data_IF_709743255935
#
_entry.id   IF_709743255935
#
_cell.length_a   1.000
_cell.length_b   1.000
_cell.length_c   1.000
_cell.angle_alpha   90.00
_cell.angle_beta   90.00
_cell.angle_gamma   90.00
#
_symmetry.space_group_name_H-M   'P 1'
#
loop_
_entity.id
_entity.type
_entity.pdbx_description
1 polymer ?
#
# COMPACT_ATOMS: atom_id res chain seq x y z
N UNK A 1 42.37 -46.30 -35.79
CA UNK A 1 42.05 -45.22 -36.63
C UNK A 1 40.45 -44.76 -36.76
N UNK A 2 39.55 -46.18 -36.90
CA UNK A 2 38.23 -46.28 -36.98
C UNK A 2 37.90 -45.91 -35.33
N UNK A 3 38.75 -46.55 -33.85
CA UNK A 3 38.34 -45.89 -32.97
C UNK A 3 38.70 -44.75 -32.36
N UNK A 4 39.28 -43.76 -33.30
CA UNK A 4 39.77 -42.51 -32.50
C UNK A 4 38.72 -41.59 -32.99
N UNK A 5 38.15 -42.23 -33.86
CA UNK A 5 36.90 -41.08 -34.93
C UNK A 5 35.86 -41.54 -33.97
N UNK A 6 35.52 -42.51 -33.61
CA UNK A 6 34.24 -42.88 -32.64
C UNK A 6 34.09 -41.69 -31.67
N UNK A 7 35.91 -42.25 -30.19
CA UNK A 7 35.74 -41.46 -29.42
C UNK A 7 35.71 -40.08 -29.63
N UNK A 8 36.00 -39.25 -30.57
CA UNK A 8 36.35 -38.13 -31.06
C UNK A 8 34.57 -37.34 -30.74
N UNK A 9 33.99 -38.32 -31.72
CA UNK A 9 32.46 -37.74 -31.67
C UNK A 9 32.01 -38.05 -30.76
N UNK A 10 31.92 -39.00 -29.70
CA UNK A 10 31.59 -39.02 -28.17
C UNK A 10 31.85 -37.66 -27.49
N UNK A 11 33.44 -37.38 -27.30
CA UNK A 11 33.56 -36.24 -26.80
C UNK A 11 32.89 -34.67 -27.76
N UNK A 12 32.67 -34.74 -28.79
CA UNK A 12 32.37 -33.56 -28.70
C UNK A 12 30.50 -33.44 -29.05
N UNK A 13 29.83 -34.68 -28.66
CA UNK A 13 28.28 -35.08 -28.30
C UNK A 13 28.37 -34.71 -26.83
N UNK A 14 29.42 -34.83 -25.62
CA UNK A 14 29.23 -34.74 -24.51
C UNK A 14 29.45 -33.23 -24.31
N UNK A 15 30.56 -32.27 -24.88
CA UNK A 15 30.72 -30.74 -24.85
C UNK A 15 29.13 -29.69 -25.66
N UNK A 16 28.36 -30.64 -26.19
CA UNK A 16 27.26 -30.22 -26.74
C UNK A 16 26.16 -30.19 -25.61
N UNK A 17 26.37 -31.69 -24.77
CA UNK A 17 25.24 -32.01 -23.39
C UNK A 17 25.48 -31.04 -22.14
N UNK A 18 26.89 -30.06 -22.34
CA UNK A 18 26.97 -29.55 -20.73
C UNK A 18 27.09 -27.72 -21.40
N UNK A 19 26.28 -27.26 -22.39
CA UNK A 19 26.15 -25.78 -23.12
C UNK A 19 25.14 -25.83 -22.67
N UNK A 20 24.10 -25.71 -21.33
CA UNK A 20 23.17 -25.37 -20.67
C UNK A 20 23.12 -25.39 -19.31
N UNK A 21 24.15 -25.09 -18.71
CA UNK A 21 24.38 -24.65 -17.28
C UNK A 21 25.20 -23.51 -16.62
N UNK A 22 25.14 -22.66 -17.80
CA UNK A 22 25.54 -21.26 -17.37
C UNK A 22 24.35 -20.20 -17.08
N UNK A 23 23.67 -20.19 -16.20
CA UNK A 23 22.77 -19.27 -15.45
C UNK A 23 23.96 -17.91 -15.06
N UNK A 24 24.74 -17.18 -15.85
CA UNK A 24 25.49 -16.31 -15.84
C UNK A 24 24.63 -14.90 -16.34
N UNK A 25 23.19 -15.45 -16.28
CA UNK A 25 22.64 -13.94 -16.00
C UNK A 25 21.52 -14.07 -15.21
N UNK A 26 22.08 -13.04 -14.04
CA UNK A 26 22.05 -12.88 -12.52
C UNK A 26 20.39 -13.81 -12.26
N UNK A 27 20.56 -14.60 -11.46
CA UNK A 27 19.33 -15.52 -10.93
C UNK A 27 19.08 -14.36 -9.70
N UNK A 28 17.89 -14.22 -10.00
CA UNK A 28 17.43 -13.24 -9.24
C UNK A 28 17.12 -14.59 -7.50
N UNK A 29 17.13 -14.02 -6.51
CA UNK A 29 17.24 -14.98 -5.19
C UNK A 29 16.17 -15.92 -5.06
N UNK A 30 14.95 -15.85 -6.38
CA UNK A 30 13.44 -16.15 -5.67
C UNK A 30 12.74 -16.88 -6.24
N UNK A 31 11.63 -17.32 -5.59
CA UNK A 31 10.45 -17.59 -6.24
C UNK A 31 9.35 -17.04 -6.81
N UNK A 32 7.98 -17.54 -7.16
CA UNK A 32 6.86 -16.43 -7.60
C UNK A 32 6.70 -15.43 -6.55
N UNK A 33 6.79 -14.32 -7.00
CA UNK A 33 6.95 -12.91 -5.81
C UNK A 33 5.53 -12.56 -6.24
N UNK A 34 4.69 -12.35 -5.39
CA UNK A 34 3.22 -11.33 -5.23
C UNK A 34 3.47 -10.17 -5.11
N UNK A 35 3.69 -9.46 -5.50
CA UNK A 35 3.55 -7.88 -6.16
C UNK A 35 2.34 -7.23 -5.35
N UNK A 36 2.57 -5.99 -4.67
CA UNK A 36 1.16 -5.37 -4.69
C UNK A 36 1.36 -4.26 -5.68
N UNK A 37 0.46 -3.67 -6.04
CA UNK A 37 0.28 -2.40 -6.98
C UNK A 37 1.40 -0.99 -6.60
N UNK A 38 2.19 -0.55 -6.70
CA UNK A 38 2.63 0.44 -6.09
C UNK A 38 3.33 1.21 -7.45
N UNK A 39 4.27 2.17 -6.84
CA UNK A 39 4.57 3.36 -7.63
C UNK A 39 5.56 4.27 -6.47
N UNK A 40 6.87 4.58 -7.04
CA UNK A 40 7.21 5.71 -6.19
C UNK A 40 7.65 6.65 -7.35
N UNK A 41 7.67 8.21 -6.93
CA UNK A 41 7.95 9.17 -7.34
C UNK A 41 8.24 10.25 -5.96
N UNK A 42 9.47 11.29 -6.18
CA UNK A 42 9.95 12.14 -5.94
C UNK A 42 10.03 11.48 -4.35
N UNK A 43 10.40 10.49 -4.21
CA UNK A 43 10.73 10.04 -2.99
C UNK A 43 9.71 9.58 -2.17
N UNK A 44 8.39 9.67 -2.51
CA UNK A 44 7.10 9.11 -2.31
C UNK A 44 6.58 7.24 -2.93
N UNK A 45 6.47 6.82 -1.74
CA UNK A 45 6.05 5.68 -2.37
C UNK A 45 4.49 5.32 -1.93
N UNK A 46 3.64 5.13 -2.88
CA UNK A 46 2.29 4.98 -3.62
C UNK A 46 1.74 3.77 -3.58
N UNK A 47 0.46 3.61 -3.05
CA UNK A 47 -0.43 1.93 -3.49
C UNK A 47 -1.51 2.27 -4.00
N UNK A 48 -1.88 1.69 -4.68
CA UNK A 48 -3.26 1.22 -5.54
C UNK A 48 -3.92 0.41 -4.19
N UNK A 49 -4.99 1.09 -3.66
CA UNK A 49 -5.45 0.67 -2.41
C UNK A 49 -6.89 -0.37 -3.06
N UNK A 50 -7.21 -1.55 -3.78
CA UNK A 50 -8.77 -2.49 -3.90
C UNK A 50 -9.46 -1.85 -2.35
N UNK A 51 -10.31 -0.88 -2.49
CA UNK A 51 -11.61 -1.06 -1.98
C UNK A 51 -12.34 -1.44 -2.82
N UNK A 52 -12.84 -2.95 -2.85
CA UNK A 52 -13.77 -3.58 -3.45
C UNK A 52 -15.33 -2.91 -2.90
N UNK A 53 -15.28 -1.95 -2.09
CA UNK A 53 -16.45 -1.29 -1.44
C UNK A 53 -17.81 -1.61 -2.25
N UNK A 54 -18.81 -2.75 -2.07
CA UNK A 54 -19.47 -3.24 -3.09
C UNK A 54 -20.96 -2.12 -2.99
N UNK A 55 -20.73 -0.88 -2.43
CA UNK A 55 -21.90 -0.29 -1.94
C UNK A 55 -21.32 1.35 -2.04
N UNK A 56 -22.12 1.76 -3.17
CA UNK A 56 -21.89 3.90 -3.76
C UNK A 56 -20.52 4.31 -3.93
N UNK A 57 -19.94 3.58 -5.20
CA UNK A 57 -19.54 4.28 -6.16
C UNK A 57 -20.16 4.87 -7.41
N UNK A 58 -20.41 5.73 -6.73
CA UNK A 58 -21.01 6.33 -8.03
C UNK A 58 -19.92 7.04 -8.82
N UNK A 59 -20.05 7.61 -10.11
CA UNK A 59 -18.47 7.76 -10.60
C UNK A 59 -17.60 8.25 -10.14
N UNK A 60 -16.43 7.87 -9.98
CA UNK A 60 -15.47 8.31 -9.72
C UNK A 60 -14.65 9.20 -10.30
N UNK A 61 -15.17 10.91 -10.40
CA UNK A 61 -14.70 11.72 -11.49
C UNK A 61 -14.07 12.61 -11.00
N UNK A 62 -12.60 11.82 -11.19
CA UNK A 62 -11.20 12.26 -10.67
C UNK A 62 -10.51 13.05 -12.09
N UNK A 63 -10.90 14.18 -11.51
CA UNK A 63 -9.71 15.40 -12.63
C UNK A 63 -8.41 14.92 -12.61
N UNK A 64 -7.85 14.43 -14.06
CA UNK A 64 -6.23 14.77 -13.85
C UNK A 64 -5.77 16.23 -13.70
N UNK A 65 -4.31 16.88 -12.76
CA UNK A 65 -3.90 17.63 -12.33
C UNK A 65 -2.66 17.70 -13.40
N UNK A 66 -1.98 18.55 -13.29
CA UNK A 66 -0.43 18.94 -13.69
C UNK A 66 -0.05 16.78 -14.04
N UNK A 67 0.91 17.17 -15.24
CA UNK A 67 2.32 15.74 -15.10
C UNK A 67 3.32 15.79 -13.73
N UNK A 68 3.22 14.84 -13.32
CA UNK A 68 4.55 14.93 -11.81
C UNK A 68 5.87 14.45 -12.47
N UNK A 69 5.77 13.13 -13.30
CA UNK A 69 6.67 12.44 -14.14
C UNK A 69 6.11 11.13 -14.44
N UNK A 70 6.92 10.43 -14.95
CA UNK A 70 6.45 9.50 -15.56
C UNK A 70 6.94 7.94 -14.86
N UNK A 71 6.65 6.63 -15.41
CA UNK A 71 7.33 5.40 -14.91
C UNK A 71 8.36 5.24 -15.95
N UNK A 72 9.38 5.02 -15.53
CA UNK A 72 10.65 4.40 -15.83
C UNK A 72 11.17 3.22 -15.85
N UNK A 73 10.57 2.17 -15.12
CA UNK A 73 11.05 1.18 -15.17
C UNK A 73 9.73 0.21 -14.27
N UNK A 74 9.46 -0.60 -15.02
CA UNK A 74 8.24 -1.67 -14.69
C UNK A 74 8.72 -2.52 -13.81
N UNK A 75 8.66 -3.23 -12.59
CA UNK A 75 9.34 -4.36 -11.97
C UNK A 75 8.65 -5.47 -11.63
N UNK A 76 7.46 -5.83 -12.25
CA UNK A 76 7.05 -6.77 -12.40
C UNK A 76 7.40 -8.05 -13.84
N UNK A 77 7.98 -8.87 -13.16
CA UNK A 77 8.50 -9.91 -13.71
C UNK A 77 10.02 -9.52 -14.37
N UNK A 78 10.63 -7.91 -14.31
CA UNK A 78 12.15 -7.44 -14.39
C UNK A 78 13.10 -7.28 -13.11
N UNK A 79 12.26 -7.30 -11.72
CA UNK A 79 12.87 -6.80 -11.01
C UNK A 79 13.16 -8.49 -9.71
N UNK A 80 14.38 -8.43 -8.80
CA UNK A 80 14.15 -9.47 -8.12
C UNK A 80 13.66 -9.16 -6.69
N UNK A 81 13.57 -10.00 -5.84
CA UNK A 81 12.59 -9.30 -4.45
C UNK A 81 13.44 -8.65 -3.52
N UNK A 82 14.71 -8.60 -4.10
CA UNK A 82 15.16 -7.65 -3.05
C UNK A 82 15.68 -6.64 -3.54
N UNK A 83 15.27 -6.02 -4.69
CA UNK A 83 14.89 -4.65 -5.46
C UNK A 83 14.31 -3.24 -4.32
N UNK A 84 15.05 -2.84 -4.27
CA UNK A 84 14.57 -1.45 -3.92
C UNK A 84 13.97 -0.35 -4.50
N UNK A 85 13.09 -0.04 -4.32
CA UNK A 85 12.43 0.94 -5.04
C UNK A 85 12.89 2.23 -5.19
N UNK A 86 13.08 2.54 -6.29
CA UNK A 86 13.74 3.95 -6.80
C UNK A 86 12.91 4.57 -7.41
N UNK A 87 13.06 6.11 -7.59
CA UNK A 87 11.60 7.44 -8.37
C UNK A 87 11.78 6.63 -9.99
N UNK A 88 10.65 6.40 -10.17
CA UNK A 88 10.29 6.24 -11.48
C UNK A 88 10.10 4.98 -11.43
N UNK A 89 10.19 3.98 -10.43
CA UNK A 89 9.42 2.40 -10.29
C UNK A 89 7.94 2.32 -10.56
N UNK A 90 7.48 1.61 -10.66
CA UNK A 90 5.99 1.07 -10.82
C UNK A 90 5.78 -0.45 -10.78
N UNK A 91 5.26 -0.99 -10.19
CA UNK A 91 4.65 -2.48 -10.07
C UNK A 91 4.69 -2.80 -11.59
N UNK A 92 3.16 -2.55 -11.94
CA UNK A 92 2.30 -3.26 -12.98
C UNK A 92 2.11 -1.91 -14.37
N UNK A 93 2.77 -1.21 -14.02
CA UNK A 93 2.62 0.04 -15.16
C UNK A 93 3.67 0.17 -15.72
N UNK A 94 3.24 0.14 -17.27
CA UNK A 94 4.12 -0.18 -18.39
C UNK A 94 5.11 1.59 -17.99
N UNK A 95 6.14 1.28 -18.85
CA UNK A 95 7.38 2.01 -18.99
C UNK A 95 6.63 3.73 -19.95
N UNK A 96 6.92 5.22 -19.45
CA UNK A 96 6.58 6.08 -20.50
C UNK A 96 5.43 6.51 -19.11
N UNK A 97 4.15 5.64 -19.06
CA UNK A 97 2.97 5.64 -18.40
C UNK A 97 2.77 6.97 -17.42
N UNK A 98 2.77 7.74 -17.74
CA UNK A 98 2.51 9.31 -17.21
C UNK A 98 2.14 9.43 -15.68
N UNK A 99 2.49 9.86 -14.90
CA UNK A 99 1.69 9.95 -13.27
C UNK A 99 1.37 11.49 -13.11
N UNK A 100 0.22 11.75 -12.80
CA UNK A 100 -0.57 13.21 -12.42
C UNK A 100 -1.15 13.03 -11.42
N UNK A 101 -0.76 14.69 -10.88
CA UNK A 101 -1.86 15.00 -10.11
C UNK A 101 -3.18 14.54 -10.15
N UNK A 102 -4.04 14.55 -8.78
CA UNK A 102 -5.30 14.46 -8.22
C UNK A 102 -5.60 16.03 -8.67
N UNK A 103 -6.27 17.01 -8.99
CA UNK A 103 -6.80 17.90 -9.09
C UNK A 103 -7.54 18.38 -7.49
N UNK A 104 -6.75 19.02 -6.96
CA UNK A 104 -7.77 19.70 -5.68
C UNK A 104 -7.47 18.76 -4.39
N UNK A 105 -6.46 17.76 -4.39
CA UNK A 105 -5.47 17.11 -3.72
C UNK A 105 -3.93 17.03 -3.80
N UNK A 106 -3.31 17.34 -2.31
CA UNK A 106 -2.27 17.09 -2.74
C UNK A 106 -1.11 15.75 -3.21
N UNK A 107 -0.48 15.93 -3.75
CA UNK A 107 0.25 14.88 -4.55
C UNK A 107 0.86 14.01 -3.28
N UNK A 108 1.10 14.69 -2.18
CA UNK A 108 2.14 13.76 -1.11
C UNK A 108 1.09 13.19 -0.90
N UNK A 109 -0.70 12.82 -0.96
CA UNK A 109 -1.46 12.38 -0.48
C UNK A 109 -2.24 11.32 -1.63
N UNK A 110 -2.39 11.74 -2.90
CA UNK A 110 -2.76 10.86 -4.12
C UNK A 110 -2.38 11.91 -5.25
N UNK A 111 -2.10 10.70 -5.78
CA UNK A 111 -1.68 10.71 -7.18
C UNK A 111 -2.63 9.66 -8.54
N UNK A 112 -2.57 9.74 -9.72
CA UNK A 112 -3.22 9.04 -10.50
C UNK A 112 -2.18 8.93 -11.96
N UNK A 113 -2.29 7.42 -12.43
CA UNK A 113 -1.05 7.08 -13.11
C UNK A 113 -2.42 5.89 -13.91
N UNK A 114 -2.39 5.75 -14.94
CA UNK A 114 -3.08 4.58 -15.75
C UNK A 114 -4.60 4.60 -15.63
N UNK A 115 -5.44 5.65 -15.10
CA UNK A 115 -6.83 5.68 -14.91
C UNK A 115 -6.84 5.14 -13.40
N UNK A 116 -6.07 4.55 -13.14
CA UNK A 116 -5.98 4.09 -12.05
C UNK A 116 -5.29 5.39 -10.29
N UNK A 117 -5.95 5.34 -9.13
CA UNK A 117 -5.99 6.13 -8.00
C UNK A 117 -4.62 5.43 -6.87
N UNK A 118 -3.47 6.33 -7.23
CA UNK A 118 -2.27 5.80 -5.86
C UNK A 118 -2.17 6.83 -4.56
N UNK A 119 -2.63 5.87 -3.15
CA UNK A 119 -2.42 6.38 -1.89
C UNK A 119 -1.10 6.33 -1.45
N UNK A 120 -0.23 7.51 -1.14
CA UNK A 120 0.57 7.38 0.10
C UNK A 120 0.36 6.21 0.52
N UNK A 121 2.04 5.54 0.74
CA UNK A 121 1.75 4.58 1.73
C UNK A 121 3.40 4.61 2.25
N UNK A 122 4.04 5.36 1.95
CA UNK A 122 5.27 5.37 2.62
C UNK A 122 6.61 7.39 2.15
N UNK A 123 6.35 7.90 3.14
CA UNK A 123 6.82 9.38 2.48
C UNK A 123 8.45 9.07 3.65
N UNK A 124 9.82 9.25 2.62
CA UNK A 124 10.90 9.40 3.63
C UNK A 124 11.23 10.47 4.65
N UNK A 125 10.71 11.71 3.88
CA UNK A 125 10.29 12.89 4.85
C UNK A 125 9.82 13.26 5.89
N UNK A 126 8.46 11.99 6.20
CA UNK A 126 7.64 12.66 7.05
C UNK A 126 7.95 11.92 8.64
N UNK A 127 7.54 13.10 9.26
CA UNK A 127 7.53 12.85 10.88
C UNK A 127 6.56 12.54 11.85
N UNK A 128 5.48 12.61 11.26
CA UNK A 128 4.27 12.68 11.81
C UNK A 128 3.37 11.75 10.70
N UNK A 129 2.15 11.39 11.35
CA UNK A 129 1.44 10.55 10.61
C UNK A 129 0.13 12.02 9.35
N UNK A 130 0.57 13.68 10.12
CA UNK A 130 0.09 14.29 9.25
C UNK A 130 0.84 14.76 7.79
N UNK A 131 2.16 14.36 7.99
CA UNK A 131 3.23 14.60 7.06
C UNK A 131 2.81 13.16 6.34
N UNK A 132 2.62 12.06 6.68
CA UNK A 132 2.52 11.08 5.78
C UNK A 132 1.05 11.36 5.11
N UNK A 133 -0.17 11.28 5.42
CA UNK A 133 -1.41 10.97 5.39
C UNK A 133 -1.67 12.48 5.74
N UNK A 134 -1.94 13.75 4.98
CA UNK A 134 -2.41 14.92 4.84
C UNK A 134 -4.22 14.66 5.18
N UNK A 135 -4.91 13.96 6.20
CA UNK A 135 -5.86 13.85 5.94
C UNK A 135 -6.84 15.09 6.14
N UNK A 136 -7.34 16.04 7.08
CA UNK A 136 -8.16 16.48 7.96
C UNK A 136 -8.98 17.27 7.10
N UNK A 137 -8.43 17.88 5.69
CA UNK A 137 -9.74 18.67 4.90
C UNK A 137 -10.09 17.84 3.80
N UNK A 138 -9.58 16.64 3.88
CA UNK A 138 -10.36 15.59 2.60
C UNK A 138 -10.84 14.39 2.68
N UNK A 139 -11.11 13.97 4.34
CA UNK A 139 -11.84 13.18 4.07
C UNK A 139 -13.68 13.35 4.41
N UNK A 140 -14.12 12.45 3.80
CA UNK A 140 -15.40 12.96 3.56
C UNK A 140 -16.26 11.70 4.78
N UNK A 141 -15.54 10.43 5.00
CA UNK A 141 -16.07 9.92 6.45
C UNK A 141 -14.94 8.80 6.72
N UNK A 142 -15.09 8.40 7.72
CA UNK A 142 -14.67 7.27 8.12
C UNK A 142 -15.32 6.27 8.60
N UNK A 143 -15.00 4.92 8.08
CA UNK A 143 -15.88 3.87 8.73
C UNK A 143 -14.81 2.45 8.84
N UNK A 144 -15.73 2.02 10.14
CA UNK A 144 -15.32 0.10 10.17
C UNK A 144 -15.59 -0.49 9.62
N UNK A 145 -14.69 -1.33 8.54
CA UNK A 145 -14.69 -2.54 8.46
C UNK A 145 -14.35 -3.46 8.86
N UNK A 146 -15.31 -4.82 8.69
CA UNK A 146 -15.59 -5.93 8.97
C UNK A 146 -14.36 -6.46 8.68
N UNK A 147 -13.43 -7.30 9.72
CA UNK A 147 -12.39 -8.04 9.19
C UNK A 147 -12.33 -9.35 8.12
N UNK A 148 -13.45 -9.89 8.35
CA UNK A 148 -14.06 -10.98 7.38
C UNK A 148 -14.04 -10.79 5.95
N UNK A 149 -15.10 -9.33 5.80
CA UNK A 149 -15.43 -9.62 4.34
C UNK A 149 -15.25 -7.99 4.10
N UNK A 150 -14.91 -7.52 4.88
CA UNK A 150 -14.38 -5.86 4.34
C UNK A 150 -15.70 -5.21 4.20
N UNK A 151 -17.05 -5.80 4.54
CA UNK A 151 -18.40 -4.63 4.47
C UNK A 151 -18.22 -3.76 5.36
N UNK A 152 -18.72 -2.43 5.22
CA UNK A 152 -18.65 -1.34 5.78
C UNK A 152 -19.82 -1.84 7.27
N UNK A 153 -19.34 -2.05 8.44
CA UNK A 153 -20.37 -1.90 9.99
C UNK A 153 -20.58 -0.96 10.60
N UNK A 154 -19.91 0.27 10.21
CA UNK A 154 -20.27 1.44 11.15
C UNK A 154 -19.38 2.68 10.29
N UNK A 155 -20.13 3.62 10.53
CA UNK A 155 -19.74 5.06 10.19
C UNK A 155 -19.26 5.88 11.39
N UNK A 156 -18.60 6.08 11.53
CA UNK A 156 -17.71 7.46 12.59
C UNK A 156 -18.92 8.09 12.39
N UNK A 157 -19.41 8.69 13.75
CA UNK A 157 -20.18 9.86 14.16
C UNK A 157 -19.27 11.47 13.59
N UNK A 158 -19.72 12.29 13.21
CA UNK A 158 -19.02 13.57 13.12
C UNK A 158 -18.07 14.09 14.22
N UNK A 159 -18.86 14.21 15.17
CA UNK A 159 -17.94 14.90 16.40
C UNK A 159 -16.62 13.58 16.62
N UNK A 160 -16.84 12.55 16.73
CA UNK A 160 -15.47 11.24 16.75
C UNK A 160 -14.92 11.75 15.25
N UNK A 161 -15.21 11.90 14.23
CA UNK A 161 -14.28 12.44 12.82
C UNK A 161 -13.51 13.26 13.24
N UNK A 162 -14.42 14.12 13.60
CA UNK A 162 -13.37 15.30 14.01
C UNK A 162 -12.30 15.34 15.05
N UNK A 163 -12.46 14.52 15.98
CA UNK A 163 -11.79 14.20 17.15
C UNK A 163 -10.76 13.06 16.76
N UNK A 164 -11.27 12.24 15.83
CA UNK A 164 -10.19 11.64 14.75
C UNK A 164 -9.01 12.07 14.67
N UNK A 165 -9.65 12.82 13.27
CA UNK A 165 -8.55 13.69 12.45
C UNK A 165 -7.60 14.92 13.64
N UNK A 166 -8.05 15.28 14.30
CA UNK A 166 -7.55 16.40 15.29
C UNK A 166 -6.02 15.47 16.17
N UNK A 167 -6.16 14.22 16.11
CA UNK A 167 -5.88 13.53 17.24
C UNK A 167 -4.38 13.08 16.30
N UNK A 168 -4.58 12.83 14.71
CA UNK A 168 -4.14 12.23 13.47
C UNK A 168 -2.85 12.96 13.29
N UNK A 169 -3.10 14.19 13.80
CA UNK A 169 -2.14 15.00 12.97
C UNK A 169 -1.33 15.47 14.41
N UNK A 170 -1.31 14.61 15.35
CA UNK A 170 -0.28 14.98 16.25
C UNK A 170 0.20 13.76 16.65
N UNK A 171 0.10 12.96 16.07
CA UNK A 171 1.25 10.88 15.53
C UNK A 171 2.05 11.18 15.38
N UNK A 172 3.02 10.64 15.74
CA UNK A 172 4.20 9.97 15.49
C UNK A 172 4.54 9.65 14.79
N UNK A 173 5.72 9.14 13.81
CA UNK A 173 5.51 7.93 12.81
C UNK A 173 6.72 6.97 13.25
N UNK A 174 6.82 5.87 13.56
CA UNK A 174 7.95 5.19 13.79
C UNK A 174 8.37 4.43 12.82
N UNK A 175 9.69 3.96 13.14
CA UNK A 175 10.17 2.96 11.48
C UNK A 175 9.01 1.70 11.37
N UNK A 176 8.90 1.49 10.73
CA UNK A 176 7.45 0.06 10.59
C UNK A 176 8.34 -1.50 10.57
N UNK A 177 9.86 -1.91 10.03
CA UNK A 177 10.34 -2.75 10.14
C UNK A 177 10.99 -2.76 12.12
N UNK A 178 10.82 -1.79 12.64
CA UNK A 178 11.00 -1.49 13.86
C UNK A 178 9.89 -2.11 14.72
N UNK A 179 8.53 -1.62 14.30
CA UNK A 179 7.36 -2.56 14.57
C UNK A 179 6.53 -3.53 14.39
N UNK A 180 7.59 -3.87 13.42
CA UNK A 180 7.26 -5.66 12.94
C UNK A 180 8.22 -6.36 14.02
N UNK A 181 9.67 -6.30 14.04
CA UNK A 181 10.74 -6.86 15.30
C UNK A 181 10.07 -6.42 16.36
N UNK A 182 9.33 -5.50 16.63
CA UNK A 182 9.05 -5.47 18.33
C UNK A 182 7.56 -6.15 18.94
N UNK A 183 7.30 -7.16 17.36
CA UNK A 183 5.79 -7.79 17.69
C UNK A 183 4.58 -6.95 17.90
N UNK A 184 4.70 -5.45 17.51
CA UNK A 184 3.93 -4.13 17.71
C UNK A 184 2.82 -4.55 16.81
N UNK A 185 2.87 -5.38 15.84
CA UNK A 185 1.96 -5.29 14.69
C UNK A 185 0.71 -6.16 14.71
N UNK A 186 1.20 -7.13 16.13
CA UNK A 186 0.60 -8.27 16.97
C UNK A 186 -0.61 -8.22 17.20
N UNK A 187 -1.56 -8.72 17.30
CA UNK A 187 -2.77 -8.81 18.11
C UNK A 187 -4.15 -8.34 17.24
N UNK A 188 -4.96 -8.18 18.16
CA UNK A 188 -6.36 -7.86 17.57
C UNK A 188 -6.61 -6.28 16.61
N UNK A 189 -6.88 -6.56 15.43
CA UNK A 189 -6.84 -5.57 14.13
C UNK A 189 -8.19 -5.10 13.83
N UNK A 190 -8.20 -3.48 13.74
CA UNK A 190 -10.10 -2.92 13.35
C UNK A 190 -9.23 -1.99 11.79
N UNK A 191 -9.78 -2.92 11.03
CA UNK A 191 -10.00 -1.97 9.59
C UNK A 191 -10.51 -0.46 9.66
N UNK A 192 -10.42 0.62 9.47
CA UNK A 192 -10.81 2.02 9.37
C UNK A 192 -10.53 2.39 7.77
N UNK A 193 -11.62 2.21 6.80
CA UNK A 193 -11.78 2.74 5.73
C UNK A 193 -12.16 4.35 6.02
N UNK A 194 -11.24 4.83 4.87
CA UNK A 194 -11.08 6.44 5.10
C UNK A 194 -11.53 6.59 3.71
N UNK A 195 -12.69 7.27 3.33
CA UNK A 195 -13.24 8.24 2.43
C UNK A 195 -12.78 9.49 2.14
N UNK A 196 -12.16 9.45 1.21
CA UNK A 196 -12.06 11.17 0.55
C UNK A 196 -13.24 11.80 -0.05
N UNK A 197 -13.53 13.13 -0.20
CA UNK A 197 -14.37 14.18 -0.73
C UNK A 197 -14.41 13.70 -2.74
N UNK A 198 -13.64 13.16 -3.06
CA UNK A 198 -13.49 12.85 -4.70
C UNK A 198 -14.25 11.25 -4.62
N UNK A 199 -14.36 10.63 -3.51
CA UNK A 199 -14.75 9.43 -3.73
C UNK A 199 -13.70 8.29 -3.74
N UNK A 200 -12.17 8.09 -3.34
CA UNK A 200 -11.03 7.56 -3.34
C UNK A 200 -11.22 7.24 -1.79
N UNK A 201 -11.30 5.43 -1.71
CA UNK A 201 -11.50 5.27 -0.13
C UNK A 201 -9.56 4.60 0.24
N UNK A 202 -9.60 4.43 1.33
CA UNK A 202 -8.16 3.20 1.48
C UNK A 202 -8.05 3.32 2.90
N UNK A 203 -7.88 1.78 2.81
CA UNK A 203 -7.78 1.60 4.52
C UNK A 203 -6.49 1.74 5.17
N UNK A 204 -6.76 2.13 6.95
CA UNK A 204 -5.95 1.98 7.78
C UNK A 204 -5.88 1.05 8.70
N UNK A 205 -5.03 0.16 8.87
CA UNK A 205 -5.01 -0.74 10.07
C UNK A 205 -4.38 -0.65 11.44
N UNK A 206 -5.36 -0.29 12.46
CA UNK A 206 -5.33 0.20 13.45
C UNK A 206 -5.23 -1.57 14.64
N UNK A 207 -3.83 -1.60 15.42
CA UNK A 207 -3.87 -2.43 15.93
C UNK A 207 -3.82 -2.23 17.58
N UNK A 208 -4.98 -2.80 18.11
CA UNK A 208 -6.09 -2.33 19.30
C UNK A 208 -5.01 -2.80 20.61
N UNK A 209 -4.11 -3.36 20.70
CA UNK A 209 -3.42 -3.66 21.29
C UNK A 209 -2.27 -2.85 21.68
N UNK A 210 -1.64 -2.25 20.84
CA UNK A 210 -0.53 -1.52 20.80
C UNK A 210 -0.57 -0.27 20.06
N UNK A 211 -2.21 -0.13 20.55
CA UNK A 211 -2.50 1.83 19.70
C UNK A 211 -1.65 2.18 18.51
N UNK A 212 -1.25 1.10 17.55
CA UNK A 212 -0.40 1.44 16.59
C UNK A 212 -1.12 1.04 15.14
N UNK A 213 -0.79 1.79 13.91
CA UNK A 213 -1.09 1.97 12.66
C UNK A 213 -0.18 1.11 11.53
N UNK A 214 -0.82 0.86 10.44
CA UNK A 214 -0.42 0.15 9.74
C UNK A 214 0.94 1.32 9.25
N UNK A 215 1.01 2.26 8.51
CA UNK A 215 1.75 3.14 8.16
C UNK A 215 2.61 3.89 9.24
N UNK A 216 3.10 2.87 10.12
CA UNK A 216 3.74 3.58 11.34
C UNK A 216 3.47 4.78 12.44
N UNK A 217 1.98 4.73 12.41
CA UNK A 217 1.74 5.72 13.36
C UNK A 217 1.45 5.12 14.76
N UNK A 218 2.15 5.95 15.91
CA UNK A 218 2.31 5.47 16.95
C UNK A 218 1.14 6.44 17.70
N UNK A 219 -0.60 5.59 18.06
CA UNK A 219 -1.42 6.10 18.42
C UNK A 219 -0.87 7.17 19.94
N UNK A 220 -1.97 8.21 20.42
CA UNK A 220 -1.82 8.85 21.65
C UNK A 220 -2.97 8.08 22.23
N UNK A 221 -3.41 8.86 23.56
CA UNK A 221 -4.83 8.08 23.90
C UNK A 221 -6.04 9.39 23.67
N UNK A 222 -5.62 10.04 22.44
CA UNK A 222 -7.12 10.68 22.35
C UNK A 222 -7.47 9.93 21.23
N UNK A 223 -6.85 9.42 20.52
CA UNK A 223 -6.96 8.81 19.17
C UNK A 223 -7.98 7.34 19.44
N UNK A 224 -6.91 6.76 20.44
CA UNK A 224 -7.22 5.46 21.53
C UNK A 224 -8.64 5.33 21.57
N UNK A 225 -8.85 6.63 22.55
CA UNK A 225 -10.30 6.45 23.13
C UNK A 225 -11.39 6.78 22.49
N UNK A 226 -11.33 7.79 20.89
CA UNK A 226 -12.26 8.11 20.26
C UNK A 226 -12.81 5.80 19.46
N UNK A 227 -11.68 6.02 18.92
CA UNK A 227 -11.96 4.91 18.14
C UNK A 227 -12.61 3.63 19.40
N UNK A 228 -11.89 3.57 20.54
CA UNK A 228 -12.88 3.04 21.60
C UNK A 228 -14.32 3.37 21.73
N UNK A 229 -14.46 4.29 21.69
CA UNK A 229 -15.98 4.88 21.72
C UNK A 229 -17.05 4.29 20.67
N UNK A 230 -16.57 4.36 19.86
CA UNK A 230 -17.11 4.25 18.45
C UNK A 230 -17.14 2.75 18.38
N UNK A 231 -16.49 1.53 18.99
CA UNK A 231 -16.46 0.32 18.69
C UNK A 231 -17.45 -0.14 19.77
N UNK A 232 -17.57 0.50 21.05
CA UNK A 232 -18.68 0.47 22.17
C UNK A 232 -19.86 0.70 21.36
N UNK A 233 -20.42 1.86 20.75
CA UNK A 233 -20.93 2.29 20.28
C UNK A 233 -21.86 0.69 19.46
N UNK A 234 -21.09 0.01 18.28
CA UNK A 234 -21.59 -0.80 17.52
C UNK A 234 -21.70 -2.19 18.16
N UNK A 235 -20.84 -2.19 19.60
CA UNK A 235 -21.11 -3.29 20.66
C UNK A 235 -23.12 -3.42 21.02
N UNK A 236 -23.10 -1.79 21.84
CA UNK A 236 -24.37 -1.56 21.95
C UNK A 236 -25.57 -1.47 21.05
N UNK A 237 -25.33 -1.36 19.44
CA UNK A 237 -26.54 -1.14 18.86
C UNK A 237 -26.71 -2.59 18.35
N UNK A 238 -25.66 -3.58 18.46
CA UNK A 238 -25.74 -4.94 18.30
C UNK A 238 -26.40 -5.86 18.81
N UNK A 239 -26.62 -5.07 20.79
CA UNK A 239 -27.58 -5.78 21.54
C UNK A 239 -29.23 -5.34 21.47
N UNK A 240 -29.17 -4.22 20.84
CA UNK A 240 -30.82 -3.80 20.47
C UNK A 240 -31.54 -4.33 19.34
N UNK A 241 -30.61 -4.69 18.23
CA UNK A 241 -31.32 -5.90 17.18
C UNK A 241 -31.26 -7.02 17.84
N UNK A 242 -30.71 -7.71 18.74
CA UNK A 242 -31.52 -9.48 19.12
C UNK A 242 -32.76 -9.34 19.79
#
# INVERSE_FOLDING_TARGET
>A
MKRLKKMLGILVFTILLSSCSNSFLGSCPDGEIEWMDVLKISGIKYQHQFPDSADESGPISIEKGRKLGEVAYRMADNACSDHQMENGDATFLEEGTPIYEVKGYPSDLLVMANDKTYVVDTHIEAKTAADLVPMRKFVKNIYIESTEDGERIHTFSQPSKTKFLDAWDQLKLEDIETLYKDDKMDGKRLFLEIELKNGVAFRLIYVTDSNMFNNGAIGNEKIKDVIESEITDIQEESLFDQ
#
